data_IF_304848635977
#
_entry.id   IF_304848635977
#
_cell.length_a   1.000
_cell.length_b   1.000
_cell.length_c   1.000
_cell.angle_alpha   90.00
_cell.angle_beta   90.00
_cell.angle_gamma   90.00
#
_symmetry.space_group_name_H-M   'P 1'
#
loop_
_entity.id
_entity.type
_entity.pdbx_description
1 polymer ?
#
# COMPACT_ATOMS: atom_id res chain seq x y z
N UNK A 1 -22.50 7.46 -0.22
CA UNK A 1 -22.26 6.79 -1.18
C UNK A 1 -21.48 5.80 -1.33
N UNK A 2 -21.12 4.99 -1.82
CA UNK A 2 -20.34 3.84 -1.81
C UNK A 2 -19.26 4.37 -2.66
N UNK A 3 -19.11 4.78 -3.37
CA UNK A 3 -17.89 5.38 -4.23
C UNK A 3 -17.32 5.99 -3.96
N UNK A 4 -17.24 7.03 -2.71
CA UNK A 4 -16.88 7.96 -2.18
C UNK A 4 -16.31 7.10 -0.79
N UNK A 5 -16.87 6.21 -0.29
CA UNK A 5 -16.76 5.72 0.56
C UNK A 5 -15.37 4.72 0.07
N UNK A 6 -15.34 4.03 -0.99
CA UNK A 6 -14.37 3.34 -1.20
C UNK A 6 -12.92 4.11 -1.68
N UNK A 7 -13.16 5.22 -2.56
CA UNK A 7 -12.18 6.46 -2.49
C UNK A 7 -11.75 6.56 -1.39
N UNK A 8 -12.25 7.21 0.01
CA UNK A 8 -11.87 7.59 0.85
C UNK A 8 -10.93 6.38 1.98
N UNK A 9 -11.67 5.49 1.89
CA UNK A 9 -10.84 4.31 2.28
C UNK A 9 -9.24 3.98 1.57
N UNK A 10 -9.51 4.29 0.45
CA UNK A 10 -8.22 3.69 0.05
C UNK A 10 -6.81 5.43 0.09
N UNK A 11 -7.92 6.20 0.30
CA UNK A 11 -6.80 7.66 0.91
C UNK A 11 -6.69 6.88 2.40
N UNK A 12 -7.65 6.85 2.91
CA UNK A 12 -6.93 6.79 4.56
C UNK A 12 -6.15 5.40 4.38
N UNK A 13 -5.81 4.16 3.78
CA UNK A 13 -4.67 3.76 4.12
C UNK A 13 -3.13 4.65 3.23
N UNK A 14 -3.64 5.29 2.39
CA UNK A 14 -2.29 5.80 1.86
C UNK A 14 -1.75 6.70 3.14
N UNK A 15 -3.03 7.24 4.31
CA UNK A 15 -2.42 8.16 4.61
C UNK A 15 -1.68 7.67 5.77
N UNK A 16 -2.22 6.62 6.22
CA UNK A 16 -1.67 5.78 7.17
C UNK A 16 0.07 5.23 6.84
N UNK A 17 -0.09 5.23 5.79
CA UNK A 17 1.58 4.47 4.98
C UNK A 17 2.50 5.98 5.51
N UNK A 18 1.92 6.95 4.98
CA UNK A 18 2.98 7.83 5.24
C UNK A 18 3.11 8.36 6.75
N UNK A 19 2.06 8.62 7.37
CA UNK A 19 2.57 8.33 8.48
C UNK A 19 3.55 7.76 9.47
N UNK A 20 3.31 6.51 8.95
CA UNK A 20 4.21 5.10 9.67
C UNK A 20 5.70 5.45 9.04
N UNK A 21 5.78 6.02 7.73
CA UNK A 21 7.39 6.16 7.23
C UNK A 21 7.48 7.73 7.70
N UNK A 22 6.87 8.60 8.39
CA UNK A 22 7.55 9.69 8.53
C UNK A 22 8.12 9.99 9.98
N UNK A 23 6.85 8.72 10.45
CA UNK A 23 7.37 8.40 11.99
C UNK A 23 8.86 7.87 12.26
N UNK A 24 9.45 6.99 10.81
CA UNK A 24 10.17 6.20 10.78
C UNK A 24 11.66 6.93 10.63
N UNK A 25 11.77 8.75 9.57
CA UNK A 25 12.47 9.46 9.31
C UNK A 25 12.28 9.50 8.00
N UNK A 26 11.47 8.79 7.47
CA UNK A 26 11.68 8.55 5.88
C UNK A 26 10.90 10.31 4.90
N UNK A 27 11.37 10.43 4.05
CA UNK A 27 10.63 11.61 3.29
C UNK A 27 10.15 10.97 2.73
N UNK A 28 8.69 11.37 2.42
CA UNK A 28 7.64 10.12 1.48
C UNK A 28 6.51 11.45 1.36
N UNK A 29 5.99 11.39 0.43
CA UNK A 29 4.61 12.08 -0.36
C UNK A 29 3.88 10.93 -1.01
N UNK A 30 2.45 11.66 -1.58
CA UNK A 30 1.72 10.84 -2.11
C UNK A 30 2.09 11.09 -3.92
N UNK A 31 1.87 10.39 -4.70
CA UNK A 31 1.87 10.62 -6.10
C UNK A 31 0.06 10.97 -6.75
N UNK A 32 0.17 11.64 -7.73
CA UNK A 32 -1.42 12.35 -8.00
C UNK A 32 -2.07 10.88 -8.10
N UNK A 33 -3.78 10.43 -8.12
CA UNK A 33 -4.60 9.96 -8.53
C UNK A 33 -4.40 9.65 -9.94
N UNK A 34 -4.63 8.17 -10.10
CA UNK A 34 -4.17 7.89 -11.77
C UNK A 34 -2.73 7.08 -11.56
N UNK A 35 -1.81 7.43 -10.86
CA UNK A 35 -0.50 6.78 -11.15
C UNK A 35 -0.84 5.28 -11.01
N UNK A 36 -0.75 4.82 -11.84
CA UNK A 36 -1.17 2.90 -12.28
C UNK A 36 -0.38 1.91 -10.56
N UNK A 37 1.11 1.99 -10.33
CA UNK A 37 1.53 1.40 -9.95
C UNK A 37 1.58 1.78 -8.41
N UNK A 38 2.49 3.46 -8.20
CA UNK A 38 3.00 3.84 -7.01
C UNK A 38 1.60 4.68 -6.88
N UNK A 39 1.53 4.62 -5.48
CA UNK A 39 0.66 6.09 -4.31
C UNK A 39 1.61 6.52 -4.02
N UNK A 40 2.60 6.31 -3.31
CA UNK A 40 3.78 6.53 -2.77
C UNK A 40 4.94 6.16 -2.57
N UNK A 41 5.77 7.86 -2.43
CA UNK A 41 7.48 7.47 -3.04
C UNK A 41 8.16 8.12 -1.75
N UNK A 42 8.77 7.03 -1.18
CA UNK A 42 9.39 7.44 0.04
C UNK A 42 10.84 7.42 -0.22
N UNK A 43 12.03 8.21 0.30
CA UNK A 43 13.37 8.37 0.51
C UNK A 43 13.85 8.54 1.51
N UNK A 44 14.68 7.84 2.04
CA UNK A 44 15.81 7.53 3.39
C UNK A 44 16.38 8.71 2.67
N UNK A 45 16.36 9.70 3.86
CA UNK A 45 17.38 11.44 3.96
C UNK A 45 18.81 11.04 4.08
N UNK A 46 19.57 10.02 4.69
CA UNK A 46 21.17 9.66 5.14
C UNK A 46 21.42 9.38 3.66
N UNK A 47 21.04 8.50 3.31
CA UNK A 47 21.54 7.63 1.57
C UNK A 47 20.94 8.10 0.83
N UNK A 48 19.73 9.27 0.44
CA UNK A 48 19.28 9.42 -0.48
C UNK A 48 18.61 8.08 -1.84
N UNK A 49 18.43 6.92 -0.68
CA UNK A 49 17.74 5.93 -1.75
C UNK A 49 16.27 6.22 -1.40
N UNK A 50 15.83 5.34 -2.87
CA UNK A 50 14.08 5.69 -2.96
C UNK A 50 13.57 4.02 -3.27
N UNK A 51 12.24 4.55 -2.20
CA UNK A 51 11.39 3.62 -2.70
C UNK A 51 10.16 3.94 -3.20
N UNK A 52 9.44 2.99 -4.48
CA UNK A 52 8.28 3.06 -4.46
C UNK A 52 6.94 2.20 -3.67
N UNK A 53 6.33 2.70 -3.59
CA UNK A 53 4.77 1.90 -2.62
C UNK A 53 4.13 1.69 -3.24
N UNK A 54 3.28 0.90 -3.58
CA UNK A 54 1.89 0.37 -4.03
C UNK A 54 0.30 0.17 -2.36
N UNK A 55 0.18 1.39 -2.59
CA UNK A 55 -0.74 0.48 -0.50
C UNK A 55 -2.08 -0.12 -1.57
N UNK A 56 -2.48 -1.02 -0.80
CA UNK A 56 -4.20 -1.68 -0.98
C UNK A 56 -4.61 -1.77 0.35
N UNK A 57 -5.69 -0.74 0.40
CA UNK A 57 -6.57 -1.15 1.47
C UNK A 57 -7.29 -1.64 1.77
N UNK A 58 -7.84 -2.37 2.74
CA UNK A 58 -9.30 -3.66 3.10
C UNK A 58 -9.93 -3.16 4.29
N UNK A 59 -10.91 -3.63 4.49
CA UNK A 59 -11.43 -3.41 5.98
C UNK A 59 -11.86 -5.02 6.49
N UNK A 60 -11.55 -4.82 7.62
CA UNK A 60 -11.70 -5.99 8.44
C UNK A 60 -13.28 -6.17 8.71
N UNK A 61 -13.79 -7.23 8.38
CA UNK A 61 -15.25 -6.99 8.18
C UNK A 61 -15.61 -8.58 8.75
N UNK A 62 -14.52 -9.67 8.96
CA UNK A 62 -15.03 -10.90 8.89
C UNK A 62 -15.36 -11.72 7.88
N UNK A 63 -15.03 -11.05 7.00
CA UNK A 63 -15.23 -11.51 5.52
C UNK A 63 -13.77 -12.06 4.90
N UNK A 64 -13.72 -13.60 4.42
CA UNK A 64 -12.56 -14.15 4.11
C UNK A 64 -12.02 -12.85 2.82
N UNK A 65 -11.22 -11.93 3.42
CA UNK A 65 -10.67 -11.39 2.59
C UNK A 65 -9.40 -12.12 0.87
N UNK A 66 -9.74 -11.42 -0.30
CA UNK A 66 -8.70 -11.85 -1.15
C UNK A 66 -8.42 -10.78 -1.73
N UNK A 67 -6.89 -11.04 -1.76
CA UNK A 67 -6.03 -9.78 -2.28
C UNK A 67 -6.35 -9.39 -3.58
N UNK A 68 -6.48 -7.83 -3.77
CA UNK A 68 -7.18 -6.72 -4.82
C UNK A 68 -5.63 -6.65 -5.88
N UNK A 69 -4.95 -7.86 -6.00
CA UNK A 69 -4.30 -7.74 -6.83
C UNK A 69 -4.50 -8.33 -8.54
N UNK A 70 -4.23 -7.77 -9.20
CA UNK A 70 -4.44 -8.35 -11.12
C UNK A 70 -3.40 -8.71 -11.38
N UNK A 71 -3.09 -8.92 -12.72
CA UNK A 71 -2.34 -9.61 -12.81
C UNK A 71 -0.73 -8.32 -13.83
N UNK A 72 -1.41 -6.72 -13.56
CA UNK A 72 -0.31 -6.17 -14.02
C UNK A 72 0.83 -6.69 -12.68
N UNK A 73 0.16 -6.83 -11.52
CA UNK A 73 1.03 -7.20 -10.05
C UNK A 73 2.17 -8.01 -10.61
N UNK A 74 2.16 -9.04 -11.10
CA UNK A 74 2.91 -9.79 -11.48
C UNK A 74 4.38 -9.73 -11.88
N UNK A 75 4.36 -7.99 -12.65
CA UNK A 75 5.90 -8.01 -12.97
C UNK A 75 6.58 -7.63 -12.33
N UNK A 76 7.34 -7.75 -11.74
CA UNK A 76 8.54 -7.62 -10.84
C UNK A 76 9.36 -6.65 -11.14
N UNK A 77 9.02 -5.59 -10.09
CA UNK A 77 9.87 -4.22 -10.23
C UNK A 77 11.00 -4.27 -8.73
N UNK A 78 12.06 -4.23 -8.99
CA UNK A 78 13.36 -3.99 -7.98
C UNK A 78 12.70 -3.44 -6.68
N UNK A 79 12.67 -1.70 -7.06
CA UNK A 79 12.06 -0.63 -6.19
C UNK A 79 10.55 -0.74 -5.75
N UNK A 80 9.70 -1.80 -6.47
CA UNK A 80 8.15 -1.55 -5.84
C UNK A 80 7.84 -2.45 -4.59
N UNK A 81 7.52 -1.95 -3.91
CA UNK A 81 6.99 -2.57 -2.81
C UNK A 81 5.59 -2.35 -2.36
N UNK A 82 4.66 -3.73 -2.06
CA UNK A 82 3.37 -3.39 -1.69
C UNK A 82 3.35 -3.30 -0.16
N UNK A 83 2.17 -2.37 0.37
CA UNK A 83 1.69 -1.99 1.45
C UNK A 83 0.73 -2.44 1.59
N UNK A 84 -0.14 -3.44 2.51
CA UNK A 84 -1.76 -3.78 2.67
C UNK A 84 -1.80 -3.38 4.04
N UNK A 85 -3.07 -2.29 4.16
CA UNK A 85 -3.51 -1.76 5.09
C UNK A 85 -4.93 -2.18 5.23
N UNK A 86 -4.84 -2.81 6.55
CA UNK A 86 -6.10 -3.65 7.09
C UNK A 86 -6.71 -2.66 8.12
N UNK A 87 -7.53 -2.47 8.44
CA UNK A 87 -8.28 -0.71 9.08
C UNK A 87 -9.50 -1.92 9.68
N UNK A 88 -9.73 -1.79 11.31
CA UNK A 88 -10.60 -2.26 11.42
C UNK A 88 -11.40 -1.17 12.08
N UNK A 89 -11.56 -0.94 13.65
CA UNK A 89 -12.52 0.11 13.70
C UNK A 89 -11.77 1.45 14.27
N UNK A 90 -12.52 2.46 13.98
CA UNK A 90 -11.74 3.73 13.76
C UNK A 90 -10.92 3.93 15.19
N UNK A 91 -11.05 3.17 16.34
CA UNK A 91 -9.91 3.73 17.76
C UNK A 91 -9.24 2.91 17.59
N UNK A 92 -8.85 1.84 16.36
CA UNK A 92 -7.58 0.74 16.81
C UNK A 92 -6.61 1.11 15.34
N UNK A 93 -5.17 1.20 15.68
CA UNK A 93 -4.70 1.47 14.60
C UNK A 93 -4.56 0.36 13.66
N UNK A 94 -4.54 0.69 12.46
CA UNK A 94 -4.64 -0.66 11.19
C UNK A 94 -3.15 -1.77 11.57
N UNK A 95 -3.91 -3.00 10.70
CA UNK A 95 -2.53 -3.70 10.74
C UNK A 95 -1.79 -3.29 9.02
N UNK A 96 -0.94 -3.34 9.07
CA UNK A 96 0.38 -2.87 7.69
C UNK A 96 0.83 -4.52 7.46
N UNK A 97 1.01 -4.81 6.44
CA UNK A 97 1.66 -5.88 5.98
C UNK A 97 2.72 -5.58 4.54
N UNK A 98 3.70 -5.60 4.71
CA UNK A 98 4.50 -5.47 3.66
C UNK A 98 5.42 -6.59 3.04
N UNK A 99 5.00 -6.19 1.52
CA UNK A 99 5.73 -7.33 0.76
C UNK A 99 6.39 -6.65 -0.48
N UNK A 100 7.69 -7.55 -1.02
CA UNK A 100 8.24 -7.05 -2.55
C UNK A 100 7.23 -7.60 -3.36
N UNK A 101 7.70 -6.67 -4.68
CA UNK A 101 7.25 -6.82 -5.47
C UNK A 101 7.43 -8.27 -5.84
N UNK A 102 8.54 -8.87 -5.99
CA UNK A 102 8.55 -10.47 -6.26
C UNK A 102 7.67 -11.12 -5.75
N UNK A 103 7.40 -11.14 -4.15
CA UNK A 103 6.59 -12.24 -3.35
C UNK A 103 4.91 -12.13 -3.81
N UNK A 104 4.46 -10.72 -4.49
CA UNK A 104 3.78 -10.28 -4.99
C UNK A 104 3.50 -11.45 -6.26
N UNK A 105 3.89 -11.45 -7.19
CA UNK A 105 4.01 -11.88 -8.50
C UNK A 105 4.38 -13.39 -7.85
N UNK A 106 5.16 -14.05 -7.26
CA UNK A 106 4.98 -15.26 -7.14
C UNK A 106 3.68 -16.08 -6.71
N UNK A 107 3.44 -14.90 -5.42
CA UNK A 107 1.69 -15.46 -4.91
C UNK A 107 0.39 -15.41 -6.20
N UNK A 108 0.85 -14.50 -7.32
CA UNK A 108 -0.23 -14.76 -8.19
C UNK A 108 -0.42 -15.41 -9.23
N UNK A 109 1.08 -15.38 -9.18
CA UNK A 109 1.68 -16.54 -10.15
C UNK A 109 0.82 -18.17 -9.28
N UNK A 110 0.80 -18.32 -8.30
CA UNK A 110 0.35 -20.22 -7.64
C UNK A 110 -0.92 -19.79 -7.63
N UNK A 111 -1.66 -18.81 -8.16
CA UNK A 111 -3.33 -19.06 -7.95
C UNK A 111 -3.68 -18.85 -9.54
#
# INVERSE_FOLDING_TARGET
MEANKNKNLGNAGEFYVLAQLAQRGYIAGKTDDGTTLIDVIATNPDNLSTVNIQVKTRTIDGRKSSWMMGRKNEQIHKNLWYVVVEIGSNDVLPNFFIFKSSEVSDCIKET
#
